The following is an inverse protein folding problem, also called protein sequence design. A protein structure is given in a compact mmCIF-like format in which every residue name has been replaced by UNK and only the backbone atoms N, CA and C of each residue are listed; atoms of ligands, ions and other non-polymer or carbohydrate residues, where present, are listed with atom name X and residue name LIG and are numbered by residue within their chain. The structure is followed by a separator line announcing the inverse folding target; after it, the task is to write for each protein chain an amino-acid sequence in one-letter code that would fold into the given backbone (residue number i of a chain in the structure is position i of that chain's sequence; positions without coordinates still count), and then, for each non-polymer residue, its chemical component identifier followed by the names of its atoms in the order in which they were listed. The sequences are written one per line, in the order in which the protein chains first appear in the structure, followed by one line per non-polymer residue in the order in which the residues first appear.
data_IF_081227879831
#
_entry.id   IF_081227879831
#
_cell.length_a   1.000
_cell.length_b   1.000
_cell.length_c   1.000
_cell.angle_alpha   90.00
_cell.angle_beta   90.00
_cell.angle_gamma   90.00
#
_symmetry.space_group_name_H-M   'P 1'
#
loop_
_entity.id
_entity.type
_entity.pdbx_description
1 polymer ?
#
# COMPACT_ATOMS: atom_id res chain seq x y z
N UNK A 1 -21.80 -1.80 -8.52
CA UNK A 1 -21.16 -2.62 -7.19
C UNK A 1 -21.88 -3.35 -6.38
N UNK A 2 -22.07 -4.59 -6.63
CA UNK A 2 -23.01 -5.35 -5.98
C UNK A 2 -22.23 -5.75 -4.37
N UNK A 3 -22.46 -4.78 -3.71
CA UNK A 3 -22.27 -4.73 -1.95
C UNK A 3 -22.36 -5.67 -1.31
N UNK A 4 -23.57 -6.49 -1.52
CA UNK A 4 -24.32 -7.68 -1.24
C UNK A 4 -23.97 -8.41 -1.60
N UNK A 5 -23.40 -9.08 -2.58
CA UNK A 5 -22.26 -9.99 -2.99
C UNK A 5 -21.10 -10.15 -2.36
N UNK A 6 -20.56 -9.30 -1.99
CA UNK A 6 -19.03 -9.17 -1.26
C UNK A 6 -19.02 -9.30 0.14
N UNK A 7 -19.89 -8.63 0.78
CA UNK A 7 -20.43 -9.32 2.18
C UNK A 7 -21.07 -10.38 2.56
N UNK A 8 -21.94 -11.19 1.37
CA UNK A 8 -22.03 -12.57 1.15
C UNK A 8 -21.07 -13.10 1.51
N UNK A 9 -19.83 -12.69 0.29
CA UNK A 9 -18.77 -13.83 0.06
C UNK A 9 -17.61 -13.88 1.19
N UNK A 10 -17.47 -13.09 2.30
CA UNK A 10 -16.89 -12.73 3.22
C UNK A 10 -17.67 -12.93 4.80
N UNK A 11 -18.66 -12.82 4.82
CA UNK A 11 -19.43 -13.46 5.61
C UNK A 11 -18.85 -14.24 6.86
N UNK A 12 -18.33 -15.35 6.56
CA UNK A 12 -17.74 -16.42 7.43
C UNK A 12 -16.01 -15.60 7.80
N UNK A 13 -15.98 -14.94 7.20
CA UNK A 13 -14.26 -14.57 7.19
C UNK A 13 -14.19 -13.60 8.72
N UNK A 14 -14.96 -13.12 9.29
CA UNK A 14 -15.31 -12.50 10.17
C UNK A 14 -15.35 -10.57 9.89
N UNK A 15 -15.12 -10.34 8.08
CA UNK A 15 -14.72 -9.43 7.84
C UNK A 15 -16.09 -8.36 8.06
N UNK A 16 -15.92 -6.86 8.31
CA UNK A 16 -17.02 -5.98 8.27
C UNK A 16 -16.57 -5.09 7.09
N UNK A 17 -17.49 -5.61 6.51
CA UNK A 17 -17.40 -4.19 5.68
C UNK A 17 -17.92 -2.56 5.63
N UNK A 18 -17.04 -1.27 5.61
CA UNK A 18 -17.46 -0.10 5.67
C UNK A 18 -17.20 0.16 3.89
N UNK A 19 -18.49 0.66 3.24
CA UNK A 19 -18.39 1.35 1.64
C UNK A 19 -18.17 2.95 1.86
N UNK A 20 -17.36 3.46 1.16
CA UNK A 20 -17.29 4.90 0.94
C UNK A 20 -18.68 5.54 0.76
N UNK A 21 -19.24 6.76 1.80
CA UNK A 21 -20.48 7.37 1.02
C UNK A 21 -20.30 7.68 -0.33
N UNK A 22 -21.21 7.79 -1.11
CA UNK A 22 -21.02 8.40 -2.43
C UNK A 22 -20.90 9.81 -2.27
N UNK A 23 -21.29 10.50 -1.87
CA UNK A 23 -21.00 11.92 -1.49
C UNK A 23 -19.82 12.95 -0.40
N UNK A 24 -18.86 11.75 -0.08
CA UNK A 24 -17.65 11.98 0.95
C UNK A 24 -16.47 12.00 0.19
N UNK A 25 -15.75 12.43 -1.05
CA UNK A 25 -15.05 12.66 -1.50
C UNK A 25 -13.77 13.06 -0.94
N UNK A 26 -13.66 13.24 0.62
CA UNK A 26 -12.55 13.09 1.56
C UNK A 26 -12.26 11.87 2.11
N UNK A 27 -13.31 10.65 2.33
CA UNK A 27 -12.67 9.71 2.89
C UNK A 27 -12.19 8.93 1.69
N UNK A 28 -11.89 9.27 0.76
CA UNK A 28 -11.06 8.54 -0.58
C UNK A 28 -9.37 8.87 -0.01
N UNK A 29 -8.83 9.80 0.56
CA UNK A 29 -7.99 10.88 0.42
C UNK A 29 -6.72 9.56 0.46
N UNK A 30 -6.30 8.60 1.45
CA UNK A 30 -5.68 7.80 1.54
C UNK A 30 -5.25 6.57 0.68
N UNK A 31 -6.36 6.46 -0.17
CA UNK A 31 -6.49 5.25 -1.02
C UNK A 31 -5.85 6.58 -3.00
N UNK A 32 -6.01 7.53 -2.62
CA UNK A 32 -6.03 8.20 -3.93
C UNK A 32 -4.13 8.37 -3.32
N UNK A 33 -3.67 8.71 -2.77
CA UNK A 33 -2.60 8.88 -2.12
C UNK A 33 -1.84 7.67 -2.26
N UNK A 34 -2.16 6.26 -2.38
CA UNK A 34 -1.61 5.15 -2.07
C UNK A 34 -1.73 4.65 -3.80
N UNK A 35 -2.47 4.81 -4.52
CA UNK A 35 -2.61 4.64 -5.76
C UNK A 35 -1.86 5.54 -6.78
N UNK A 36 -1.90 7.07 -6.57
CA UNK A 36 -0.30 7.89 -6.95
C UNK A 36 0.72 7.31 -6.08
N UNK A 37 1.85 7.06 -5.41
CA UNK A 37 2.59 6.66 -5.25
C UNK A 37 3.16 5.05 -5.63
N UNK A 38 2.34 4.31 -5.83
CA UNK A 38 2.06 2.59 -6.20
C UNK A 38 2.73 2.69 -7.91
N UNK A 39 1.75 4.28 -8.60
CA UNK A 39 1.77 4.57 -10.06
C UNK A 39 3.26 5.43 -10.40
N UNK A 40 3.89 6.09 -9.12
CA UNK A 40 5.28 6.51 -9.46
C UNK A 40 5.84 5.32 -9.32
N UNK A 41 6.22 4.57 -8.28
CA UNK A 41 6.95 3.34 -8.17
C UNK A 41 7.20 2.51 -9.40
N UNK A 42 5.71 2.19 -9.76
CA UNK A 42 5.93 1.41 -11.35
C UNK A 42 6.55 2.34 -12.46
N UNK A 43 5.78 3.51 -12.69
CA UNK A 43 6.73 4.09 -13.47
C UNK A 43 8.12 4.36 -13.47
N UNK A 44 9.01 5.11 -12.55
CA UNK A 44 10.17 4.68 -11.60
C UNK A 44 10.77 3.08 -12.48
N UNK A 45 10.13 2.05 -11.77
CA UNK A 45 10.67 0.95 -12.34
C UNK A 45 10.88 0.13 -13.91
N UNK A 46 9.92 0.72 -14.32
CA UNK A 46 9.79 -0.02 -15.84
C UNK A 46 9.70 1.15 -16.88
N UNK A 47 10.24 2.24 -16.10
CA UNK A 47 10.31 3.48 -17.15
C UNK A 47 9.98 3.24 -18.77
N UNK A 48 10.67 3.35 -19.88
CA UNK A 48 10.16 3.25 -21.52
C UNK A 48 10.51 1.66 -21.63
N UNK A 49 10.71 0.52 -20.38
CA UNK A 49 10.76 -1.02 -20.75
C UNK A 49 9.24 -1.16 -21.67
N UNK A 50 8.91 -2.07 -22.54
CA UNK A 50 8.12 -2.39 -23.31
C UNK A 50 7.81 -3.83 -22.05
N UNK A 51 7.01 -4.33 -22.01
CA UNK A 51 6.78 -5.54 -20.62
C UNK A 51 5.91 -5.78 -20.87
N UNK A 52 5.56 -7.27 -20.70
CA UNK A 52 4.20 -8.19 -20.76
C UNK A 52 3.79 -7.89 -18.79
N UNK A 53 2.21 -8.84 -19.38
CA UNK A 53 1.22 -8.87 -18.14
C UNK A 53 2.15 -9.12 -17.07
N UNK A 54 3.04 -10.37 -17.15
CA UNK A 54 3.30 -11.43 -16.27
C UNK A 54 4.55 -10.27 -16.06
N UNK A 55 5.60 -9.65 -16.78
CA UNK A 55 6.87 -8.57 -15.86
C UNK A 55 5.85 -7.81 -15.08
N UNK A 56 5.62 -7.12 -15.79
CA UNK A 56 4.11 -5.90 -14.72
C UNK A 56 3.93 -6.44 -13.43
N UNK A 57 3.22 -7.87 -13.20
CA UNK A 57 2.72 -8.25 -12.38
C UNK A 57 3.93 -8.71 -11.01
N UNK A 58 5.41 -8.77 -11.81
CA UNK A 58 6.54 -9.28 -11.24
C UNK A 58 6.93 -7.84 -10.55
N UNK A 59 6.75 -6.93 -11.54
CA UNK A 59 7.54 -5.52 -11.10
C UNK A 59 6.20 -5.05 -9.80
N UNK A 60 4.97 -5.08 -9.92
CA UNK A 60 4.04 -4.78 -8.90
C UNK A 60 4.72 -5.52 -7.66
N UNK A 61 4.55 -7.13 -7.24
CA UNK A 61 4.53 -7.93 -6.62
C UNK A 61 6.05 -7.80 -5.68
N UNK A 62 6.76 -7.32 -6.35
CA UNK A 62 8.23 -7.39 -5.65
C UNK A 62 8.47 -6.30 -5.54
N UNK A 63 8.88 -5.33 -6.84
CA UNK A 63 9.82 -3.90 -6.66
C UNK A 63 8.41 -3.15 -6.04
N UNK A 64 7.73 -2.74 -7.14
CA UNK A 64 6.74 -1.75 -6.33
C UNK A 64 6.21 -1.86 -4.85
N UNK A 65 5.91 -3.38 -4.16
CA UNK A 65 5.13 -3.71 -3.02
C UNK A 65 6.43 -2.95 -1.81
N UNK A 66 7.55 -3.57 -1.84
CA UNK A 66 8.83 -3.48 -1.50
C UNK A 66 9.23 -2.54 -1.35
N UNK A 67 8.63 -1.23 -2.44
CA UNK A 67 9.45 0.36 -1.87
C UNK A 67 8.28 0.85 -1.79
N UNK A 68 7.33 0.39 -1.64
CA UNK A 68 5.98 1.27 -0.64
C UNK A 68 6.00 0.69 0.74
N UNK A 69 6.77 -0.45 1.43
CA UNK A 69 5.88 -0.50 1.81
C UNK A 69 7.86 -1.19 3.22
N UNK A 70 8.99 -0.73 2.43
CA UNK A 70 10.21 -0.08 3.19
C UNK A 70 9.80 1.26 3.55
N UNK A 71 9.45 2.34 2.40
CA UNK A 71 9.67 3.40 2.81
C UNK A 71 9.24 4.13 4.10
N UNK A 72 10.07 5.06 4.73
CA UNK A 72 10.33 5.63 6.06
C UNK A 72 8.94 6.67 5.92
N UNK A 73 8.49 6.33 7.43
CA UNK A 73 6.77 7.40 7.31
C UNK A 73 7.65 8.11 8.36
N UNK A 74 8.19 8.11 9.32
CA UNK A 74 9.11 9.09 10.22
C UNK A 74 10.62 9.98 9.55
N UNK A 75 11.14 10.77 9.96
CA UNK A 75 12.14 11.51 9.79
C UNK A 75 13.73 10.56 10.14
N UNK A 76 14.47 9.59 8.90
CA UNK A 76 15.37 8.91 9.05
C UNK A 76 16.72 9.69 9.74
N UNK A 77 17.13 10.19 11.16
CA UNK A 77 18.08 11.16 11.30
C UNK A 77 19.38 10.23 10.98
N UNK A 78 20.40 11.03 11.35
CA UNK A 78 21.63 10.60 10.94
C UNK A 78 22.35 10.32 12.01
N UNK A 79 21.94 10.31 13.63
CA UNK A 79 23.08 10.30 15.00
C UNK A 79 22.25 8.81 14.78
N UNK A 80 23.47 8.02 15.46
CA UNK A 80 23.05 6.32 15.64
C UNK A 80 22.54 6.42 17.15
N UNK A 81 21.95 7.93 18.05
CA UNK A 81 21.67 7.21 19.23
C UNK A 81 19.91 7.59 18.82
N UNK A 82 19.80 8.40 17.80
CA UNK A 82 18.04 8.27 17.63
C UNK A 82 17.21 7.34 17.17
N UNK A 83 16.59 7.26 17.67
CA UNK A 83 14.95 6.08 17.14
C UNK A 83 15.28 5.40 15.77
N UNK A 84 14.89 4.54 15.64
CA UNK A 84 14.76 3.56 14.03
C UNK A 84 13.53 4.46 13.45
N UNK A 85 14.04 4.75 12.64
CA UNK A 85 12.44 5.47 11.77
C UNK A 85 11.70 4.15 11.11
N UNK A 86 9.99 4.46 11.20
CA UNK A 86 9.34 3.74 11.13
C UNK A 86 8.94 3.65 9.75
N UNK A 87 8.66 2.23 9.31
CA UNK A 87 8.16 2.24 7.46
C UNK A 87 6.97 1.39 7.91
N UNK A 88 5.79 1.15 6.87
CA UNK A 88 4.72 0.39 6.78
C UNK A 88 4.85 -1.09 7.38
N UNK A 89 6.32 -1.63 6.57
CA UNK A 89 6.70 -3.35 7.19
C UNK A 89 6.22 -3.58 8.59
N UNK A 90 6.98 -2.21 9.43
CA UNK A 90 7.11 -2.13 11.16
C UNK A 90 5.29 -2.64 11.70
N UNK A 91 4.33 -2.21 10.85
CA UNK A 91 2.95 -2.27 11.35
C UNK A 91 2.41 -3.77 10.77
N UNK A 92 2.83 -3.82 9.89
CA UNK A 92 2.15 -5.31 8.94
C UNK A 92 2.65 -6.55 9.91
N UNK A 93 3.93 -6.55 9.63
CA UNK A 93 4.87 -7.33 9.95
C UNK A 93 4.65 -7.57 11.53
N UNK A 94 3.53 -7.26 12.40
CA UNK A 94 3.61 -6.87 13.95
C UNK A 94 4.82 -6.87 14.46
N UNK A 95 6.01 -6.62 14.19
CA UNK A 95 7.26 -6.03 14.62
C UNK A 95 7.46 -4.71 14.86
N UNK A 96 6.61 -4.00 15.72
CA UNK A 96 6.98 -2.71 16.79
C UNK A 96 7.83 -2.99 17.71
N UNK A 97 9.35 -3.53 17.23
CA UNK A 97 10.21 -3.95 18.30
C UNK A 97 11.24 -3.44 17.60
N UNK A 98 12.00 -2.54 18.12
CA UNK A 98 13.44 -1.71 18.05
C UNK A 98 14.45 -3.20 18.42
#
# INVERSE_FOLDING_TARGET
MEKDKIVKSTSTRGVTWHFNSSLGPHFGGVYVTLIKAAKKAISAVVHKADITDKELLTVFTGVVEALLNYRPLTYQTADEHDDIFLTPNHFLGGQASG
#
